data_IF_058738859538
#
_entry.id   IF_058738859538
#
_cell.length_a   1.000
_cell.length_b   1.000
_cell.length_c   1.000
_cell.angle_alpha   90.00
_cell.angle_beta   90.00
_cell.angle_gamma   90.00
#
_symmetry.space_group_name_H-M   'P 1'
#
loop_
_entity.id
_entity.type
_entity.pdbx_description
1 polymer ?
#
# COMPACT_ATOMS: atom_id res chain seq x y z
N UNK A 1 -20.31 -24.79 -5.52
CA UNK A 1 -18.83 -23.47 -5.02
C UNK A 1 -17.47 -23.85 -5.83
N UNK A 2 -16.64 -25.43 -5.23
CA UNK A 2 -15.59 -25.27 -5.49
C UNK A 2 -15.19 -25.33 -7.23
N UNK A 3 -15.94 -26.47 -7.84
CA UNK A 3 -15.90 -26.49 -9.32
C UNK A 3 -15.42 -25.58 -9.99
N UNK A 4 -16.63 -24.36 -9.94
CA UNK A 4 -16.17 -22.54 -9.93
C UNK A 4 -14.93 -21.97 -9.82
N UNK A 5 -14.82 -22.16 -8.79
CA UNK A 5 -13.11 -21.26 -8.41
C UNK A 5 -12.03 -22.08 -9.05
N UNK A 6 -12.30 -23.31 -9.70
CA UNK A 6 -10.74 -24.12 -10.26
C UNK A 6 -11.38 -23.98 -11.95
N UNK A 7 -12.32 -23.57 -12.47
CA UNK A 7 -12.62 -23.01 -13.89
C UNK A 7 -12.01 -21.34 -13.59
N UNK A 8 -12.85 -20.21 -12.62
CA UNK A 8 -12.07 -19.02 -12.70
C UNK A 8 -10.68 -19.44 -12.94
N UNK A 9 -9.92 -20.18 -12.08
CA UNK A 9 -8.38 -19.95 -12.30
C UNK A 9 -7.75 -20.74 -13.18
N UNK A 10 -8.26 -21.58 -13.54
CA UNK A 10 -8.19 -22.36 -15.18
C UNK A 10 -7.60 -21.09 -16.34
N UNK A 11 -9.26 -20.33 -16.16
CA UNK A 11 -9.67 -19.56 -17.26
C UNK A 11 -8.46 -18.21 -16.91
N UNK A 12 -8.12 -17.60 -16.04
CA UNK A 12 -7.07 -16.76 -15.16
C UNK A 12 -5.57 -17.30 -15.67
N UNK A 13 -5.55 -18.57 -15.52
CA UNK A 13 -4.45 -19.08 -15.88
C UNK A 13 -3.85 -18.36 -17.00
N UNK A 14 -5.25 -19.02 -18.18
CA UNK A 14 -4.96 -19.26 -19.77
C UNK A 14 -4.71 -17.25 -20.45
N UNK A 15 -5.70 -16.63 -19.28
CA UNK A 15 -5.56 -15.70 -19.93
C UNK A 15 -4.70 -14.99 -19.62
N UNK A 16 -3.69 -14.89 -18.88
CA UNK A 16 -2.26 -14.64 -18.08
C UNK A 16 -0.78 -15.07 -19.15
N UNK A 17 -1.46 -16.33 -19.36
CA UNK A 17 -0.35 -17.45 -20.08
C UNK A 17 -0.17 -16.46 -21.82
N UNK A 18 -1.64 -15.89 -22.19
CA UNK A 18 -1.43 -15.78 -23.57
C UNK A 18 -1.23 -14.41 -23.69
N UNK A 19 -1.23 -13.26 -22.64
CA UNK A 19 -0.85 -11.97 -22.23
C UNK A 19 0.66 -11.53 -22.74
N UNK A 20 0.78 -10.76 -23.76
CA UNK A 20 2.58 -9.97 -23.71
C UNK A 20 2.43 -8.98 -23.15
N UNK A 21 1.29 -8.47 -22.71
CA UNK A 21 1.25 -7.04 -21.64
C UNK A 21 0.10 -7.19 -20.90
N UNK A 22 0.60 -7.39 -19.20
CA UNK A 22 -0.32 -7.51 -17.62
C UNK A 22 -0.36 -5.87 -17.07
N UNK A 23 -1.50 -5.15 -17.07
CA UNK A 23 -1.49 -4.43 -15.86
C UNK A 23 -1.69 -4.66 -14.78
N UNK A 24 -1.48 -4.67 -13.57
CA UNK A 24 -1.64 -5.22 -12.15
C UNK A 24 -2.55 -3.67 -11.52
N UNK A 25 -3.88 -3.51 -11.37
CA UNK A 25 -4.37 -3.09 -10.71
C UNK A 25 -5.14 -3.65 -9.19
N UNK A 26 -4.05 -2.62 -7.87
CA UNK A 26 -4.65 -3.42 -6.90
C UNK A 26 -5.21 -2.70 -5.37
N UNK A 27 -5.18 -2.93 -4.41
CA UNK A 27 -5.37 -2.21 -3.18
C UNK A 27 -5.75 -2.76 -2.18
N UNK A 28 -6.18 -2.68 -0.64
CA UNK A 28 -6.09 -3.27 0.26
C UNK A 28 -5.78 -5.11 0.50
N UNK A 29 -6.80 -5.24 -0.31
CA UNK A 29 -7.36 -6.88 -0.66
C UNK A 29 -5.61 -7.93 -0.49
N UNK A 30 -4.82 -7.19 -1.27
CA UNK A 30 -3.40 -7.80 -1.60
C UNK A 30 -2.92 -8.31 -0.79
N UNK A 31 -2.70 -6.98 0.22
CA UNK A 31 -1.92 -7.13 1.44
C UNK A 31 -2.12 -7.67 2.85
N UNK A 32 -3.40 -8.33 2.61
CA UNK A 32 -4.48 -8.72 3.90
C UNK A 32 -3.89 -9.99 4.28
N UNK A 33 -3.27 -10.98 3.42
CA UNK A 33 -2.47 -12.46 2.98
C UNK A 33 -1.12 -12.05 3.64
N UNK A 34 -0.58 -10.61 4.09
CA UNK A 34 0.92 -10.52 4.92
C UNK A 34 0.56 -9.64 5.82
N UNK A 35 -1.01 -9.69 6.65
CA UNK A 35 -1.01 -9.52 7.96
C UNK A 35 -1.49 -7.29 8.10
N UNK A 36 -1.37 -7.14 6.73
CA UNK A 36 -2.03 -5.47 7.04
C UNK A 36 -3.40 -5.74 6.82
N UNK A 37 -3.97 -5.18 7.59
CA UNK A 37 -5.78 -4.75 7.69
C UNK A 37 -6.08 -3.95 6.68
N UNK A 38 -7.19 -4.34 6.10
CA UNK A 38 -8.00 -3.72 5.20
C UNK A 38 -8.30 -2.16 5.72
N UNK A 39 -9.35 -1.29 5.12
CA UNK A 39 -9.60 0.01 5.54
C UNK A 39 -10.98 -0.58 5.65
N UNK A 40 -11.97 -1.32 4.94
CA UNK A 40 -13.67 -1.39 5.19
C UNK A 40 -13.96 -2.87 5.22
N UNK A 41 -13.15 -3.86 5.72
CA UNK A 41 -13.64 -5.23 6.18
C UNK A 41 -14.20 -4.95 7.89
N UNK A 42 -14.86 -5.69 8.47
CA UNK A 42 -15.02 -5.91 9.70
C UNK A 42 -13.59 -6.42 10.40
N UNK A 43 -13.37 -5.37 11.48
CA UNK A 43 -12.08 -5.16 11.88
C UNK A 43 -11.19 -4.17 11.28
N UNK A 44 -11.53 -4.09 10.38
CA UNK A 44 -10.35 -2.79 9.33
C UNK A 44 -9.93 -1.64 9.98
N UNK A 45 -9.34 -0.93 9.74
CA UNK A 45 -9.17 0.30 10.14
C UNK A 45 -9.97 1.22 9.98
N UNK A 46 -11.01 1.52 9.75
CA UNK A 46 -11.86 2.26 10.23
C UNK A 46 -12.94 2.10 10.54
N UNK A 47 -12.82 1.01 11.02
CA UNK A 47 -13.68 0.52 12.62
C UNK A 47 -13.10 0.88 13.57
N UNK A 48 -11.66 1.07 13.76
CA UNK A 48 -11.54 1.89 14.98
C UNK A 48 -11.03 3.48 15.02
N UNK A 49 -11.17 3.79 13.80
CA UNK A 49 -10.81 5.27 13.08
C UNK A 49 -11.62 6.19 12.41
N UNK A 50 -11.84 7.10 12.48
CA UNK A 50 -12.48 7.53 11.36
C UNK A 50 -11.28 8.28 10.31
N UNK A 51 -11.66 8.12 8.72
CA UNK A 51 -10.93 8.84 8.19
C UNK A 51 -10.70 10.33 8.49
N UNK A 52 -9.57 10.63 7.77
CA UNK A 52 -9.49 11.94 8.15
C UNK A 52 -9.07 12.35 6.67
N UNK A 53 -10.02 13.97 6.44
CA UNK A 53 -9.60 14.21 4.91
C UNK A 53 -8.58 15.14 4.91
N UNK A 54 -8.38 14.97 3.34
CA UNK A 54 -7.25 15.97 3.12
C UNK A 54 -7.48 17.62 3.90
N UNK A 55 -8.21 18.17 3.15
CA UNK A 55 -8.76 19.35 3.99
C UNK A 55 -8.80 19.54 5.31
N UNK A 56 -9.24 18.75 6.17
CA UNK A 56 -8.69 19.05 7.86
C UNK A 56 -7.50 18.71 7.89
N UNK A 57 -6.40 17.86 7.48
CA UNK A 57 -4.93 17.64 7.18
C UNK A 57 -4.82 18.90 7.02
N UNK A 58 -5.09 19.42 5.83
CA UNK A 58 -4.37 20.72 5.45
C UNK A 58 -4.75 21.96 6.48
N UNK A 59 -5.91 22.07 7.04
CA UNK A 59 -6.17 23.67 7.32
C UNK A 59 -5.62 23.36 9.16
N UNK A 60 -5.68 21.98 9.68
CA UNK A 60 -5.41 22.07 11.48
C UNK A 60 -4.28 21.39 11.63
N UNK A 61 -3.36 22.04 11.97
CA UNK A 61 -2.16 21.32 13.05
C UNK A 61 -2.12 20.02 13.49
N UNK A 62 -3.39 20.22 14.61
CA UNK A 62 -3.91 19.83 15.65
C UNK A 62 -3.93 18.01 15.09
N UNK A 63 -4.79 17.88 14.00
CA UNK A 63 -5.85 16.99 13.23
C UNK A 63 -4.15 16.22 12.35
N UNK A 64 -3.22 17.32 11.91
CA UNK A 64 -1.85 16.74 11.26
C UNK A 64 -1.53 15.86 12.36
N UNK A 65 -1.16 16.26 13.43
CA UNK A 65 -0.62 15.37 14.29
C UNK A 65 -1.18 13.84 14.74
N UNK A 66 -2.32 14.03 14.78
CA UNK A 66 -3.39 13.53 15.00
C UNK A 66 -3.29 11.94 13.99
N UNK A 67 -3.47 12.78 12.94
CA UNK A 67 -3.40 12.23 11.22
C UNK A 67 -1.75 11.17 11.60
N UNK A 68 -1.06 11.54 12.07
CA UNK A 68 0.38 10.97 11.70
C UNK A 68 0.83 9.99 12.74
N UNK A 69 0.33 10.45 14.50
CA UNK A 69 0.66 9.81 14.98
C UNK A 69 -0.19 8.66 15.05
N UNK A 70 -1.54 8.58 14.71
CA UNK A 70 -2.41 7.30 13.92
C UNK A 70 -1.29 6.44 13.21
N UNK A 71 -1.04 6.81 12.43
CA UNK A 71 -0.63 6.64 11.13
C UNK A 71 0.90 5.95 11.73
N UNK A 72 1.45 6.36 12.46
CA UNK A 72 2.63 5.66 13.41
C UNK A 72 2.55 4.59 14.09
N UNK A 73 1.22 4.76 15.07
CA UNK A 73 0.87 3.74 15.34
C UNK A 73 0.19 2.40 15.14
N UNK A 74 -0.62 2.50 13.89
CA UNK A 74 -0.93 1.51 13.24
C UNK A 74 0.04 1.02 12.24
N UNK A 75 1.57 1.49 12.07
CA UNK A 75 2.69 0.75 11.70
C UNK A 75 2.99 0.01 12.51
N UNK A 76 3.70 0.36 13.55
CA UNK A 76 3.89 0.05 14.77
C UNK A 76 3.31 -1.33 15.35
N UNK A 77 1.34 -1.22 15.61
CA UNK A 77 0.79 -2.77 15.69
C UNK A 77 1.03 -3.84 14.28
N UNK A 78 1.16 -3.22 13.29
CA UNK A 78 1.61 -4.36 12.05
C UNK A 78 2.70 -4.93 11.87
N UNK A 79 4.00 -4.12 12.23
CA UNK A 79 5.03 -4.79 12.23
C UNK A 79 5.97 -4.47 10.90
N UNK A 80 6.73 -5.44 11.10
CA UNK A 80 7.43 -5.66 9.44
C UNK A 80 6.85 -7.01 9.01
N UNK A 81 6.58 -6.46 7.58
CA UNK A 81 5.81 -7.00 6.75
C UNK A 81 6.46 -7.40 5.41
N UNK A 82 6.11 -9.08 4.75
CA UNK A 82 6.98 -9.44 3.93
C UNK A 82 5.60 -9.21 2.63
N UNK A 83 5.77 -9.02 1.42
CA UNK A 83 5.18 -9.02 0.16
C UNK A 83 4.54 -10.71 0.13
N UNK A 84 3.59 -10.72 -0.28
CA UNK A 84 2.54 -11.91 -0.47
C UNK A 84 2.81 -12.52 -1.81
N UNK A 85 1.90 -13.47 -2.26
CA UNK A 85 1.87 -14.05 -2.94
C UNK A 85 1.16 -13.38 -4.16
N UNK A 86 0.39 -12.60 -3.95
CA UNK A 86 0.04 -11.49 -5.14
C UNK A 86 1.23 -10.56 -5.72
N UNK A 87 1.73 -10.39 -4.69
CA UNK A 87 3.04 -9.32 -5.12
C UNK A 87 3.58 -10.19 -5.22
N UNK A 88 4.37 -10.92 -5.31
CA UNK A 88 5.55 -11.91 -5.92
C UNK A 88 4.97 -12.68 -7.42
N UNK A 89 3.63 -12.52 -7.35
CA UNK A 89 3.34 -12.87 -9.04
C UNK A 89 3.39 -11.50 -10.00
N UNK A 90 3.46 -10.48 -9.54
CA UNK A 90 3.30 -9.08 -10.18
C UNK A 90 5.38 -9.24 -10.86
N UNK A 91 5.67 -9.55 -9.70
CA UNK A 91 7.29 -9.27 -9.67
C UNK A 91 7.55 -10.55 -10.66
N UNK A 92 7.22 -11.89 -10.72
CA UNK A 92 7.34 -12.90 -11.65
C UNK A 92 7.35 -12.27 -12.98
N UNK A 93 5.69 -11.71 -13.10
CA UNK A 93 5.77 -10.98 -14.84
C UNK A 93 5.99 -9.65 -15.10
N UNK A 94 7.06 -9.20 -14.38
CA UNK A 94 7.89 -8.54 -14.30
C UNK A 94 9.26 -9.03 -15.16
N UNK A 95 10.07 -10.07 -14.32
CA UNK A 95 11.14 -10.45 -14.62
C UNK A 95 10.60 -11.54 -15.70
N UNK A 96 9.52 -11.56 -16.78
CA UNK A 96 9.14 -12.32 -17.76
C UNK A 96 8.96 -11.51 -19.07
N UNK A 97 8.92 -10.28 -18.35
CA UNK A 97 8.78 -8.76 -19.65
C UNK A 97 7.61 -8.72 -19.76
N UNK A 98 6.46 -9.24 -19.24
CA UNK A 98 5.36 -9.20 -19.73
C UNK A 98 4.60 -8.21 -18.52
N UNK A 99 5.47 -7.76 -17.55
CA UNK A 99 4.81 -6.27 -16.66
C UNK A 99 4.65 -5.52 -17.25
N UNK A 100 3.38 -4.66 -17.58
CA UNK A 100 3.11 -3.36 -18.31
C UNK A 100 3.58 -2.16 -17.28
N UNK A 101 2.95 -2.84 -16.08
CA UNK A 101 3.32 -1.76 -14.53
C UNK A 101 2.22 -2.07 -13.98
N UNK A 102 2.32 -1.89 -12.39
CA UNK A 102 1.55 -2.19 -11.31
C UNK A 102 0.62 -0.59 -11.15
N UNK A 103 -0.06 -0.30 -10.96
CA UNK A 103 -1.20 0.84 -10.38
C UNK A 103 -1.87 0.56 -9.02
N UNK A 104 -1.44 1.27 -8.18
CA UNK A 104 -1.85 0.44 -6.84
C UNK A 104 -2.51 1.88 -6.00
N UNK A 105 -3.71 1.12 -4.89
CA UNK A 105 -4.40 2.48 -4.18
C UNK A 105 -3.34 1.99 -2.70
N UNK A 106 -2.44 1.27 -2.40
CA UNK A 106 -1.98 0.92 -1.27
C UNK A 106 -0.21 1.84 -1.17
N UNK A 107 -0.27 1.92 0.19
CA UNK A 107 0.70 2.78 0.11
C UNK A 107 2.10 2.20 1.17
N UNK A 108 1.83 0.34 1.21
CA UNK A 108 3.18 -0.15 1.86
C UNK A 108 3.86 -0.60 1.30
N UNK A 109 4.43 -0.22 0.36
CA UNK A 109 5.49 -0.51 -0.89
C UNK A 109 5.70 -1.94 -1.20
N UNK A 110 4.90 -2.77 -1.23
CA UNK A 110 5.31 -4.34 -1.09
C UNK A 110 5.36 -4.94 -2.32
N UNK A 111 4.65 -4.00 -3.34
CA UNK A 111 5.04 -4.41 -4.66
C UNK A 111 6.88 -3.94 -4.82
N UNK A 112 7.28 -2.88 -4.97
CA UNK A 112 8.54 -2.69 -4.65
C UNK A 112 9.78 -3.74 -3.85
N UNK A 113 9.16 -3.93 -3.12
CA UNK A 113 10.17 -4.95 -2.07
C UNK A 113 9.76 -6.61 -2.94
N UNK A 114 8.85 -6.53 -3.57
CA UNK A 114 8.41 -8.54 -3.97
C UNK A 114 9.21 -7.73 -5.48
N UNK A 115 9.84 -6.95 -6.18
CA UNK A 115 10.81 -6.64 -7.07
C UNK A 115 10.09 -6.39 -8.42
N UNK A 116 9.28 -5.13 -7.81
CA UNK A 116 8.58 -4.24 -9.20
C UNK A 116 9.30 -3.06 -9.36
N UNK A 117 10.21 -2.53 -9.76
CA UNK A 117 10.79 -1.17 -10.17
C UNK A 117 9.90 -0.13 -9.57
N UNK A 118 10.25 1.09 -9.31
CA UNK A 118 9.49 1.79 -8.64
C UNK A 118 8.81 2.85 -9.73
N UNK A 119 9.85 2.43 -11.28
CA UNK A 119 9.46 3.40 -12.48
C UNK A 119 8.00 2.55 -13.07
N UNK A 120 7.65 1.25 -12.96
CA UNK A 120 6.78 0.12 -13.50
C UNK A 120 5.79 0.78 -12.00
N UNK A 121 5.62 1.11 -10.92
CA UNK A 121 4.62 1.65 -10.15
C UNK A 121 3.91 2.88 -10.18
N UNK A 122 2.92 2.91 -10.16
CA UNK A 122 1.79 4.02 -9.63
C UNK A 122 1.38 3.73 -8.34
N UNK A 123 1.12 4.79 -7.54
CA UNK A 123 1.06 4.50 -6.44
C UNK A 123 0.18 5.66 -5.96
N UNK A 124 -0.84 5.76 -6.26
CA UNK A 124 -2.41 6.53 -6.43
C UNK A 124 -2.61 7.28 -4.82
N UNK A 125 -2.69 6.58 -3.84
CA UNK A 125 -2.27 7.56 -2.87
C UNK A 125 -0.85 7.59 -2.07
N UNK A 126 -0.12 7.92 -2.35
CA UNK A 126 1.32 8.08 -2.02
C UNK A 126 2.14 6.68 -1.97
N UNK A 127 3.08 7.23 -0.71
CA UNK A 127 3.73 5.86 -0.15
C UNK A 127 3.96 6.40 1.59
N UNK A 128 3.49 5.24 2.43
CA UNK A 128 3.64 4.97 3.99
C UNK A 128 5.43 4.92 4.50
N UNK A 129 6.23 4.96 3.40
CA UNK A 129 8.02 4.78 3.99
C UNK A 129 8.28 6.35 4.25
N UNK A 130 7.26 7.00 3.59
CA UNK A 130 8.11 8.34 3.41
C UNK A 130 7.26 9.36 3.81
N UNK A 131 7.42 10.84 3.73
CA UNK A 131 6.41 11.69 3.04
C UNK A 131 7.18 13.23 2.35
N UNK A 132 6.46 13.86 2.02
CA UNK A 132 6.81 15.24 1.23
C UNK A 132 6.24 16.58 1.95
N UNK A 133 7.43 17.45 2.00
CA UNK A 133 6.63 18.80 2.65
C UNK A 133 5.76 19.20 1.10
N UNK A 134 4.66 19.92 1.86
CA UNK A 134 3.67 20.62 0.59
C UNK A 134 3.99 21.27 0.00
N UNK A 135 5.05 22.57 0.93
CA UNK A 135 5.40 23.69 0.13
C UNK A 135 6.39 23.51 -0.42
N UNK A 136 7.35 22.93 -0.06
CA UNK A 136 8.99 23.21 -0.63
C UNK A 136 9.41 21.24 -1.37
N UNK A 137 8.25 20.19 -1.47
CA UNK A 137 8.25 19.23 -2.13
C UNK A 137 9.96 18.36 -1.20
N UNK A 138 10.69 18.64 -0.01
CA UNK A 138 11.30 17.99 0.69
C UNK A 138 11.10 16.98 0.95
N UNK A 139 11.65 15.64 0.95
CA UNK A 139 11.04 14.30 1.31
C UNK A 139 11.76 14.15 2.43
N UNK A 140 11.38 13.20 3.11
CA UNK A 140 11.56 13.51 4.85
C UNK A 140 11.43 11.71 5.38
N UNK A 141 12.11 10.75 5.87
CA UNK A 141 11.42 9.54 6.28
C UNK A 141 10.79 9.49 7.00
N UNK A 142 9.88 8.30 7.79
CA UNK A 142 9.42 8.74 8.21
C UNK A 142 9.58 8.29 10.05
N UNK A 143 10.57 8.08 10.06
CA UNK A 143 11.60 7.63 11.41
C UNK A 143 11.94 8.98 11.74
N UNK A 144 12.51 9.73 11.01
CA UNK A 144 12.47 11.21 11.36
C UNK A 144 11.49 11.75 11.67
N UNK A 145 10.40 11.53 10.88
CA UNK A 145 8.95 12.60 11.36
C UNK A 145 8.43 12.13 12.59
N UNK A 146 8.79 10.66 13.22
CA UNK A 146 7.97 9.77 14.41
C UNK A 146 9.00 10.85 15.30
N UNK A 147 10.40 10.68 15.20
CA UNK A 147 11.33 11.43 16.20
C UNK A 147 10.99 12.95 16.61
N UNK A 148 10.49 13.98 15.34
CA UNK A 148 9.82 15.07 15.74
C UNK A 148 8.65 14.95 16.12
N UNK A 149 7.87 14.30 16.21
CA UNK A 149 6.20 14.19 16.60
C UNK A 149 6.69 14.10 18.48
N UNK A 150 7.87 12.83 18.79
CA UNK A 150 8.12 12.84 20.65
C UNK A 150 8.76 14.02 20.59
N UNK A 151 9.62 14.58 19.89
CA UNK A 151 10.08 15.71 20.61
C UNK A 151 9.20 16.88 21.00
N UNK A 152 8.08 17.52 20.41
CA UNK A 152 7.08 18.10 20.59
C UNK A 152 6.03 17.76 21.50
N UNK A 153 5.81 16.90 21.81
CA UNK A 153 5.41 15.96 22.97
C UNK A 153 5.85 16.20 24.34
N UNK A 154 7.19 16.76 24.46
CA UNK A 154 7.94 16.99 25.26
C UNK A 154 7.90 17.98 26.14
#
# INVERSE_FOLDING_TARGET
MMSDLNGKRAELARLVSQANRIVVFSGAGISTECGIPDFRSPGGVWSKYRPLDFKTFMSSPAARREGLSRFLKIRDEVGPVEPGRGHAAAARWHRAGKLAGVITQNIDGLHQRAGVPSSRTVELHGNGTYAHCLECGKRHELDWIAGQLEAHDR
#
